data_IF_965362606464
#
_entry.id   IF_965362606464
#
_cell.length_a   1.000
_cell.length_b   1.000
_cell.length_c   1.000
_cell.angle_alpha   90.00
_cell.angle_beta   90.00
_cell.angle_gamma   90.00
#
_symmetry.space_group_name_H-M   'P 1'
#
loop_
_entity.id
_entity.type
_entity.pdbx_description
1 polymer ?
#
# COMPACT_ATOMS: atom_id res chain seq x y z
N UNK A 1 1.35 -4.95 -7.28
CA UNK A 1 1.63 -6.33 -6.16
C UNK A 1 2.67 -6.56 -5.94
N UNK A 2 3.61 -7.34 -6.97
CA UNK A 2 5.07 -7.88 -6.79
C UNK A 2 6.21 -6.75 -6.30
N UNK A 3 5.70 -5.34 -7.02
CA UNK A 3 7.04 -4.67 -6.43
C UNK A 3 6.64 -3.70 -4.59
N UNK A 4 5.12 -4.23 -4.51
CA UNK A 4 4.36 -3.88 -3.00
C UNK A 4 5.84 -4.88 -1.90
N UNK A 5 5.57 -6.10 -2.45
CA UNK A 5 5.54 -7.63 -1.63
C UNK A 5 7.15 -7.07 -1.66
N UNK A 6 7.96 -7.09 -2.59
CA UNK A 6 9.32 -6.75 -2.71
C UNK A 6 10.07 -5.90 -1.23
N UNK A 7 9.49 -4.92 -1.66
CA UNK A 7 9.99 -3.48 -0.87
C UNK A 7 9.31 -3.93 1.11
N UNK A 8 8.74 -4.40 1.17
CA UNK A 8 8.18 -5.33 2.15
C UNK A 8 9.17 -6.13 2.62
N UNK A 9 9.36 -7.25 1.68
CA UNK A 9 10.82 -8.34 2.33
C UNK A 9 11.80 -6.99 1.97
N UNK A 10 12.25 -6.36 1.70
CA UNK A 10 13.37 -5.48 2.20
C UNK A 10 13.26 -5.02 2.93
N UNK A 11 12.34 -4.40 3.42
CA UNK A 11 12.34 -3.85 4.99
C UNK A 11 12.36 -4.99 6.02
N UNK A 12 11.84 -5.75 5.64
CA UNK A 12 11.63 -6.91 6.57
C UNK A 12 12.80 -8.20 6.12
N UNK A 13 14.04 -8.27 6.04
CA UNK A 13 15.06 -9.24 5.76
C UNK A 13 14.88 -10.74 7.00
N UNK A 14 13.64 -10.33 7.98
CA UNK A 14 13.79 -11.63 8.92
C UNK A 14 12.18 -12.48 8.20
N UNK A 15 11.83 -11.86 7.37
CA UNK A 15 10.78 -12.47 7.20
C UNK A 15 10.46 -13.63 6.52
N UNK A 16 10.64 -14.84 7.20
CA UNK A 16 10.99 -16.36 6.57
C UNK A 16 9.76 -17.31 6.06
N UNK A 17 8.80 -16.36 4.92
CA UNK A 17 7.41 -16.55 4.54
C UNK A 17 6.70 -15.42 3.51
N UNK A 18 5.38 -16.14 2.48
CA UNK A 18 4.71 -15.17 2.03
C UNK A 18 4.05 -14.17 2.10
N UNK A 19 4.12 -12.62 2.32
CA UNK A 19 3.03 -11.85 2.99
C UNK A 19 2.12 -12.04 2.31
N UNK A 20 0.82 -12.57 3.03
CA UNK A 20 -0.77 -12.61 2.99
C UNK A 20 -1.06 -11.51 2.38
N UNK A 21 -1.94 -11.71 1.30
CA UNK A 21 -2.76 -10.58 0.99
C UNK A 21 -3.65 -9.63 2.09
N UNK A 22 -4.17 -10.66 2.82
CA UNK A 22 -4.83 -10.27 4.22
C UNK A 22 -4.05 -10.14 5.81
N UNK A 23 -2.87 -10.04 5.41
CA UNK A 23 -2.17 -10.03 6.46
C UNK A 23 -2.06 -8.77 6.90
N UNK A 24 -1.80 -8.80 8.02
CA UNK A 24 -1.85 -7.41 9.01
C UNK A 24 -0.39 -6.31 8.72
N UNK A 25 -0.36 -5.83 8.23
CA UNK A 25 1.23 -4.77 7.85
C UNK A 25 1.55 -4.27 8.77
N UNK A 26 0.84 -3.60 9.72
CA UNK A 26 0.75 -2.79 11.12
C UNK A 26 1.00 -3.54 11.95
N UNK A 27 -0.13 -4.84 12.52
CA UNK A 27 0.16 -5.69 13.65
C UNK A 27 1.54 -6.17 13.84
N UNK A 28 1.83 -7.51 12.49
CA UNK A 28 3.00 -7.72 11.91
C UNK A 28 4.30 -6.76 12.06
N UNK A 29 4.38 -5.56 12.22
CA UNK A 29 5.29 -4.89 12.28
C UNK A 29 6.02 -4.55 11.00
N UNK A 30 5.18 -4.55 10.16
CA UNK A 30 6.06 -4.62 8.64
C UNK A 30 6.32 -3.29 8.47
N UNK A 31 5.34 -2.42 8.52
CA UNK A 31 5.40 -1.18 8.07
C UNK A 31 5.89 -0.32 9.44
N UNK A 32 7.02 0.54 9.99
CA UNK A 32 6.63 1.47 11.23
C UNK A 32 6.45 2.77 10.30
N UNK A 33 6.70 3.59 11.44
CA UNK A 33 6.05 4.54 10.89
C UNK A 33 6.88 6.14 10.12
N UNK A 34 8.29 5.18 9.89
CA UNK A 34 9.13 5.90 9.00
C UNK A 34 9.10 5.32 7.66
N UNK A 35 8.90 3.98 7.71
CA UNK A 35 8.74 3.31 6.27
C UNK A 35 7.38 3.44 5.92
N UNK A 36 6.06 4.17 6.55
CA UNK A 36 4.90 4.29 5.93
C UNK A 36 4.94 5.43 4.97
N UNK A 37 5.46 6.77 5.41
CA UNK A 37 5.70 7.05 4.24
C UNK A 37 6.29 7.16 2.85
N UNK A 38 7.17 6.13 3.16
CA UNK A 38 7.92 5.68 1.38
C UNK A 38 7.06 4.72 0.92
N UNK A 39 6.05 3.77 1.98
CA UNK A 39 5.17 2.80 1.32
C UNK A 39 3.91 3.69 0.60
N UNK A 40 3.26 4.93 0.94
CA UNK A 40 2.69 5.83 0.10
C UNK A 40 3.36 6.00 -1.39
N UNK A 41 4.46 6.25 -1.05
CA UNK A 41 5.13 7.00 -2.07
C UNK A 41 5.34 5.97 -3.28
N UNK A 42 5.97 5.03 -2.82
CA UNK A 42 5.61 3.59 -4.41
C UNK A 42 4.30 3.99 -4.18
N UNK A 43 3.32 3.47 -3.30
CA UNK A 43 1.53 3.17 -3.94
C UNK A 43 1.45 4.25 -4.60
N UNK A 44 1.73 5.50 -4.80
CA UNK A 44 1.58 6.69 -5.69
C UNK A 44 2.41 6.84 -7.29
N UNK A 45 3.66 5.92 -6.96
CA UNK A 45 4.31 5.65 -7.92
C UNK A 45 3.88 4.43 -8.84
N UNK A 46 3.32 3.38 -8.13
CA UNK A 46 2.25 2.22 -8.81
C UNK A 46 1.39 2.86 -9.42
N UNK A 47 0.03 3.40 -8.60
CA UNK A 47 -0.94 3.76 -9.30
C UNK A 47 -0.60 4.98 -9.94
N UNK A 48 -0.22 6.34 -10.22
CA UNK A 48 0.36 7.07 -10.64
C UNK A 48 -0.85 8.20 -10.45
N UNK A 49 -0.91 7.75 -8.92
CA UNK A 49 -2.11 9.05 -8.46
C UNK A 49 -1.55 9.34 -7.06
N UNK A 50 -1.74 10.83 -6.64
CA UNK A 50 -1.61 11.14 -5.61
C UNK A 50 -2.51 10.55 -4.57
N UNK A 51 -2.07 10.15 -3.10
CA UNK A 51 -2.20 9.62 -2.03
C UNK A 51 -2.76 10.80 -1.12
N UNK A 52 -4.32 11.01 -0.95
CA UNK A 52 -4.17 12.10 0.07
C UNK A 52 -4.66 11.59 1.39
N UNK A 53 -3.55 11.60 2.55
CA UNK A 53 -3.08 11.24 3.99
C UNK A 53 -4.63 11.71 4.84
N UNK A 54 -5.67 12.57 4.14
CA UNK A 54 -6.46 13.26 4.99
C UNK A 54 -7.58 12.54 4.59
N UNK A 55 -7.72 11.86 3.67
CA UNK A 55 -8.96 10.60 3.06
C UNK A 55 -8.51 9.52 3.26
N UNK A 56 -7.52 8.98 3.70
CA UNK A 56 -7.47 7.76 4.07
C UNK A 56 -6.91 7.63 5.78
N UNK A 57 -7.25 6.06 5.62
CA UNK A 57 -7.07 5.69 7.13
C UNK A 57 -5.65 4.74 7.28
N UNK A 58 -5.57 4.58 8.71
CA UNK A 58 -4.54 3.55 9.13
C UNK A 58 -5.10 2.34 8.60
N UNK A 59 -6.50 2.08 8.84
CA UNK A 59 -6.97 0.67 8.22
C UNK A 59 -7.08 -0.03 6.81
N UNK A 60 -6.83 1.31 6.17
CA UNK A 60 -6.70 1.35 4.63
C UNK A 60 -5.33 0.61 4.13
N UNK A 61 -4.55 0.98 5.18
CA UNK A 61 -2.85 0.25 4.68
C UNK A 61 -2.81 -1.00 5.90
N UNK A 62 -3.70 -1.52 6.28
CA UNK A 62 -3.82 -2.77 7.30
C UNK A 62 -3.35 -3.78 6.83
N UNK A 63 -3.83 -3.66 5.20
CA UNK A 63 -4.01 -5.17 4.41
C UNK A 63 -3.47 -4.92 2.98
N UNK A 64 -2.69 -5.86 2.41
CA UNK A 64 -2.13 -5.71 0.92
C UNK A 64 -3.78 -5.63 0.21
N UNK A 65 -4.42 -6.62 0.55
CA UNK A 65 -5.63 -6.47 -0.02
C UNK A 65 -6.65 -4.93 -0.22
N UNK A 66 -6.32 -4.42 0.99
CA UNK A 66 -7.18 -3.47 0.94
C UNK A 66 -6.03 -2.13 0.19
N UNK A 67 -5.39 -1.96 0.90
CA UNK A 67 -4.45 -1.01 -0.48
C UNK A 67 -4.46 -1.42 -1.96
N UNK A 68 -4.23 -2.36 -1.90
CA UNK A 68 -4.54 -2.85 -3.73
C UNK A 68 -5.89 -2.47 -3.89
N UNK A 69 -7.40 -2.50 -3.45
CA UNK A 69 -8.49 -2.18 -4.01
C UNK A 69 -8.73 -0.86 -3.87
N UNK A 70 -8.20 -0.15 -2.54
CA UNK A 70 -8.27 1.32 -2.43
C UNK A 70 -7.60 2.07 -3.59
N UNK A 71 -6.12 1.98 -3.54
CA UNK A 71 -5.25 2.57 -3.79
C UNK A 71 -4.82 1.99 -5.62
N UNK A 72 -5.04 0.34 -5.89
CA UNK A 72 -4.84 0.33 -7.46
C UNK A 72 -5.47 -0.77 -8.14
N UNK A 73 -7.16 -0.88 -7.41
CA UNK A 73 -7.86 -0.94 -8.03
C UNK A 73 -8.72 -0.23 -8.88
N UNK A 74 -8.39 0.67 -8.91
CA UNK A 74 -9.31 2.11 -9.65
C UNK A 74 -8.13 3.31 -10.39
N UNK A 75 -7.79 1.88 -11.17
CA UNK A 75 -7.04 1.94 -12.65
C UNK A 75 -8.16 2.14 -13.76
N UNK A 76 -8.74 2.68 -13.69
CA UNK A 76 -10.16 3.03 -14.83
C UNK A 76 -10.94 4.03 -14.50
N UNK A 77 -11.32 5.15 -13.72
CA UNK A 77 -12.83 6.02 -13.07
C UNK A 77 -12.10 7.27 -13.41
N UNK A 78 -11.03 8.29 -13.23
CA UNK A 78 -10.51 8.87 -12.80
C UNK A 78 -10.44 9.85 -14.04
N UNK A 79 -10.78 9.84 -15.17
CA UNK A 79 -10.73 10.49 -16.92
C UNK A 79 -12.20 11.02 -16.86
N UNK A 80 -13.08 10.85 -15.97
CA UNK A 80 -14.66 11.19 -16.09
C UNK A 80 -15.27 12.49 -15.30
N UNK A 81 -14.30 12.71 -14.20
CA UNK A 81 -14.53 13.56 -13.79
C UNK A 81 -13.85 15.28 -14.13
N UNK A 82 -13.65 15.63 -15.03
CA UNK A 82 -13.70 17.31 -15.46
C UNK A 82 -14.50 17.20 -16.95
N UNK A 83 -15.89 17.80 -16.91
CA UNK A 83 -16.50 18.43 -17.58
C UNK A 83 -18.04 19.13 -17.07
#
# INVERSE_FOLDING_TARGET
MERVVAWLNEKNPGLDGPIGVDEDLIEARLIDSMDFLEFIDLLEEISGDSIDLQEVTIDDFRTLARVKERFLGSVGLAEAQAG
#
